data_IF_937392200056
#
_entry.id   IF_937392200056
#
_cell.length_a   1.000
_cell.length_b   1.000
_cell.length_c   1.000
_cell.angle_alpha   90.00
_cell.angle_beta   90.00
_cell.angle_gamma   90.00
#
_symmetry.space_group_name_H-M   'P 1'
#
loop_
_entity.id
_entity.type
_entity.pdbx_description
1 polymer ?
#
# COMPACT_ATOMS: atom_id res chain seq x y z
N UNK A 1 0.73 -15.48 -14.25
CA UNK A 1 1.88 -14.69 -14.14
C UNK A 1 1.90 -14.64 -12.54
N UNK A 2 3.37 -14.88 -11.73
CA UNK A 2 3.01 -14.58 -10.43
C UNK A 2 3.63 -13.12 -10.42
N UNK A 3 2.64 -12.20 -9.25
CA UNK A 3 3.08 -10.95 -9.37
C UNK A 3 3.82 -11.32 -8.44
N UNK A 4 5.81 -11.05 -8.71
CA UNK A 4 6.63 -11.64 -7.94
C UNK A 4 7.79 -10.56 -7.23
N UNK A 5 7.29 -8.95 -7.18
CA UNK A 5 7.33 -7.87 -6.40
C UNK A 5 6.18 -7.39 -5.54
N UNK A 6 6.18 -6.28 -4.66
CA UNK A 6 5.16 -5.30 -3.94
C UNK A 6 5.47 -4.05 -3.82
N UNK A 7 5.16 -3.02 -4.80
CA UNK A 7 5.92 -1.85 -4.36
C UNK A 7 5.32 -1.13 -3.40
N UNK A 8 5.73 -0.66 -2.36
CA UNK A 8 5.05 0.22 -1.04
C UNK A 8 5.24 1.57 -1.24
N UNK A 9 4.45 2.75 -1.17
CA UNK A 9 4.94 3.95 -1.25
C UNK A 9 4.39 3.96 0.42
N UNK A 10 5.24 4.74 1.52
CA UNK A 10 3.98 5.63 2.38
C UNK A 10 4.77 6.85 2.71
N UNK A 11 3.95 7.58 3.14
CA UNK A 11 4.17 8.94 3.37
C UNK A 11 3.74 9.43 5.09
N UNK A 12 4.85 9.91 5.67
CA UNK A 12 5.40 9.92 7.12
C UNK A 12 5.28 11.46 7.06
N UNK A 13 4.48 11.91 8.17
CA UNK A 13 4.55 13.75 8.39
C UNK A 13 2.99 13.99 8.93
N UNK A 14 3.07 15.04 9.47
CA UNK A 14 1.37 15.72 9.59
C UNK A 14 0.81 16.72 8.81
N UNK A 15 1.85 17.44 8.42
CA UNK A 15 1.39 18.11 6.83
C UNK A 15 2.15 17.83 5.89
N UNK A 16 2.02 18.28 4.78
CA UNK A 16 2.41 18.57 3.88
C UNK A 16 3.61 19.23 3.37
N UNK A 17 4.07 19.84 3.79
CA UNK A 17 5.52 20.73 4.39
C UNK A 17 6.39 19.69 5.39
N UNK A 18 6.48 18.82 5.78
CA UNK A 18 6.79 17.72 6.64
C UNK A 18 6.89 16.17 5.69
N UNK A 19 6.29 16.53 4.64
CA UNK A 19 5.73 15.08 4.09
C UNK A 19 7.49 14.40 3.85
N UNK A 20 7.29 13.40 4.42
CA UNK A 20 8.61 12.40 3.98
C UNK A 20 7.87 11.42 3.29
N UNK A 21 8.47 10.79 2.00
CA UNK A 21 7.66 9.87 0.78
C UNK A 21 9.12 8.99 0.85
N UNK A 22 8.69 7.60 1.32
CA UNK A 22 9.48 6.60 1.19
C UNK A 22 8.96 5.78 -0.31
N UNK A 23 9.70 4.75 -0.85
CA UNK A 23 9.64 3.77 -1.88
C UNK A 23 10.47 3.05 -1.86
N UNK A 24 9.26 1.43 -1.40
CA UNK A 24 10.20 0.30 -1.60
C UNK A 24 9.79 -0.46 -2.47
N UNK A 25 10.75 -1.60 -3.00
CA UNK A 25 9.96 -2.75 -3.86
C UNK A 25 10.78 -4.40 -2.63
N UNK A 26 9.71 -5.09 -2.48
CA UNK A 26 9.87 -6.08 -1.75
C UNK A 26 9.32 -7.14 -2.76
N UNK A 27 10.01 -8.60 -2.96
CA UNK A 27 9.36 -9.92 -3.26
C UNK A 27 8.46 -10.28 -2.29
N UNK A 28 7.43 -11.42 -3.53
CA UNK A 28 6.43 -12.02 -2.09
C UNK A 28 6.43 -12.75 -1.78
N UNK A 29 7.82 -13.60 -1.08
CA UNK A 29 7.97 -14.47 -0.30
C UNK A 29 8.05 -13.99 0.89
N UNK A 30 7.30 -15.39 1.91
CA UNK A 30 7.29 -14.96 3.11
C UNK A 30 7.94 -14.12 3.88
N UNK A 31 9.52 -14.33 3.89
CA UNK A 31 10.26 -13.58 4.48
C UNK A 31 10.65 -12.32 4.72
N UNK A 32 10.31 -11.81 2.75
CA UNK A 32 10.25 -10.53 2.73
C UNK A 32 8.84 -9.91 2.61
N UNK A 33 7.75 -10.38 3.21
CA UNK A 33 6.78 -10.23 3.91
C UNK A 33 6.95 -9.62 5.39
N UNK A 34 7.62 -10.38 5.83
CA UNK A 34 8.34 -9.97 7.29
C UNK A 34 9.21 -8.86 7.40
N UNK A 35 10.30 -9.06 5.79
CA UNK A 35 10.72 -7.50 6.13
C UNK A 35 10.10 -6.48 6.15
N UNK A 36 9.29 -6.38 4.89
CA UNK A 36 8.57 -5.24 4.62
C UNK A 36 7.18 -4.86 6.10
N UNK A 37 6.76 -5.88 6.55
CA UNK A 37 6.30 -5.97 7.91
C UNK A 37 7.50 -4.82 9.16
N UNK A 38 8.60 -5.31 9.46
CA UNK A 38 9.42 -4.79 10.09
C UNK A 38 9.62 -3.14 10.13
N UNK A 39 9.97 -2.88 8.92
CA UNK A 39 10.14 -1.97 7.95
C UNK A 39 9.34 -0.92 7.89
N UNK A 40 7.62 -1.26 7.51
CA UNK A 40 6.92 -0.78 8.29
C UNK A 40 6.46 -0.21 9.35
N UNK A 41 6.99 -0.77 10.71
CA UNK A 41 6.83 -0.89 12.21
C UNK A 41 7.97 0.46 12.33
N UNK A 42 9.37 -0.13 11.76
CA UNK A 42 10.13 1.20 11.89
C UNK A 42 10.02 2.48 11.83
N UNK A 43 9.20 2.91 10.99
CA UNK A 43 8.64 4.22 10.30
C UNK A 43 7.28 4.71 10.84
N UNK A 44 7.08 3.89 11.88
CA UNK A 44 5.86 3.83 12.65
C UNK A 44 4.48 3.97 11.90
N UNK A 45 4.04 3.51 10.96
CA UNK A 45 3.14 3.77 9.68
C UNK A 45 2.01 2.83 10.79
N UNK A 46 0.83 3.18 10.73
CA UNK A 46 -0.26 2.90 11.02
C UNK A 46 -1.77 2.26 10.47
N UNK A 47 -1.52 3.08 9.16
CA UNK A 47 -3.01 2.84 7.78
C UNK A 47 -1.93 2.32 6.82
N UNK A 48 -2.47 1.14 6.20
CA UNK A 48 -2.42 0.86 5.08
C UNK A 48 -3.64 0.68 4.16
N UNK A 49 -3.34 0.72 2.73
CA UNK A 49 -3.91 0.63 1.43
C UNK A 49 -3.48 -0.02 0.43
N UNK A 50 -4.48 -1.52 -0.20
CA UNK A 50 -3.80 -2.11 -0.78
C UNK A 50 -5.13 -1.95 -1.85
N UNK A 51 -4.56 -2.17 -3.46
CA UNK A 51 -5.43 -2.95 -4.69
C UNK A 51 -6.02 -4.18 -3.84
N UNK A 52 -7.20 -3.85 -4.26
CA UNK A 52 -7.60 -5.50 -4.03
C UNK A 52 -8.10 -6.33 -5.83
N UNK A 53 -7.04 -6.04 -6.78
CA UNK A 53 -7.37 -6.82 -7.95
C UNK A 53 -7.09 -7.62 -7.97
N UNK A 54 -7.46 -9.05 -8.07
CA UNK A 54 -6.91 -10.41 -8.00
C UNK A 54 -6.98 -10.95 -6.80
N UNK A 55 -5.49 -12.14 -6.77
CA UNK A 55 -5.71 -12.35 -5.59
C UNK A 55 -4.37 -12.31 -4.93
N UNK A 56 -3.56 -11.72 -5.16
CA UNK A 56 -2.09 -10.64 -4.80
C UNK A 56 -2.05 -10.56 -3.48
N UNK A 57 -2.96 -9.65 -2.96
CA UNK A 57 -3.34 -9.04 -1.87
C UNK A 57 -3.48 -9.80 -0.68
N UNK A 58 -4.21 -11.28 -1.02
CA UNK A 58 -4.36 -12.04 0.30
C UNK A 58 -3.13 -12.11 1.20
N UNK A 59 -2.52 -13.11 0.49
CA UNK A 59 -0.80 -13.13 1.39
C UNK A 59 -0.17 -12.22 2.07
N UNK A 60 -0.36 -10.84 1.50
CA UNK A 60 0.40 -9.63 1.98
C UNK A 60 -0.80 -9.32 2.92
N UNK A 61 -2.09 -9.08 3.14
CA UNK A 61 -3.21 -8.74 4.11
C UNK A 61 -3.07 -9.86 5.31
N UNK A 62 -3.26 -10.94 5.16
CA UNK A 62 -3.03 -11.76 6.30
C UNK A 62 -1.75 -11.80 7.12
N UNK A 63 -0.49 -11.42 6.33
CA UNK A 63 0.47 -10.84 7.47
C UNK A 63 0.40 -9.93 7.98
N UNK A 64 -0.06 -8.91 7.70
CA UNK A 64 -0.02 -7.71 7.92
C UNK A 64 -1.01 -7.07 8.78
N UNK A 65 -2.77 -7.38 8.83
CA UNK A 65 -3.98 -7.12 9.35
C UNK A 65 -3.53 -7.50 10.67
N UNK A 66 -3.33 -7.73 11.60
CA UNK A 66 -3.47 -7.95 13.16
C UNK A 66 -1.98 -6.64 13.41
N UNK A 67 -1.70 -6.13 12.61
CA UNK A 67 -0.62 -4.70 12.97
C UNK A 67 -0.50 -3.43 12.26
N UNK A 68 -1.85 -3.42 11.38
CA UNK A 68 -2.29 -2.36 10.65
C UNK A 68 -3.56 -2.28 10.41
N UNK A 69 -4.16 -0.60 9.90
CA UNK A 69 -5.29 -0.54 9.67
C UNK A 69 -5.61 -0.71 8.21
N UNK A 70 -5.82 -1.82 7.35
CA UNK A 70 -5.81 -2.25 6.25
C UNK A 70 -6.98 -1.59 5.50
N UNK A 71 -6.68 -0.94 4.73
CA UNK A 71 -8.32 -0.27 3.31
C UNK A 71 -8.05 -1.19 2.19
N UNK A 72 -8.73 -1.96 1.90
CA UNK A 72 -9.00 -2.87 0.70
C UNK A 72 -9.38 -1.84 -0.38
N UNK A 73 -8.74 -0.91 -1.33
CA UNK A 73 -8.44 -0.17 -2.30
C UNK A 73 -9.18 -0.90 -3.13
N UNK A 74 -10.48 -0.43 -3.93
CA UNK A 74 -11.27 -0.81 -5.33
C UNK A 74 -10.90 -0.44 -6.27
N UNK A 75 -9.80 -1.01 -7.03
CA UNK A 75 -9.23 -0.91 -7.88
C UNK A 75 -10.71 0.12 -9.11
N UNK A 76 -11.98 -0.51 -9.18
CA UNK A 76 -12.80 -0.25 -10.15
C UNK A 76 -13.21 1.53 -9.98
N UNK A 77 -13.23 1.63 -8.44
CA UNK A 77 -13.60 3.23 -7.93
C UNK A 77 -12.26 3.81 -7.27
N UNK A 78 -11.40 3.68 -7.47
CA UNK A 78 -10.36 4.71 -7.51
C UNK A 78 -9.88 5.18 -8.70
N UNK A 79 -9.68 6.31 -8.90
CA UNK A 79 -9.94 7.42 -10.32
C UNK A 79 -8.35 6.95 -10.94
N UNK A 80 -8.36 6.13 -12.34
CA UNK A 80 -6.99 5.81 -12.75
C UNK A 80 -5.99 6.99 -12.56
N UNK A 81 -4.87 6.40 -12.35
CA UNK A 81 -3.57 7.33 -12.95
C UNK A 81 -3.25 8.29 -14.71
N UNK A 82 -3.68 9.40 -14.31
CA UNK A 82 -3.58 9.81 -15.89
C UNK A 82 -2.17 9.72 -16.25
N UNK A 83 -2.13 8.96 -17.49
CA UNK A 83 -0.78 8.64 -18.39
C UNK A 83 0.28 7.26 -17.67
N UNK A 84 0.92 6.94 -18.20
CA UNK A 84 1.95 5.75 -17.93
C UNK A 84 1.76 5.04 -16.51
N UNK A 85 0.54 3.91 -16.32
CA UNK A 85 0.51 3.77 -15.02
C UNK A 85 1.72 2.53 -14.85
N UNK A 86 2.62 2.73 -13.86
CA UNK A 86 3.95 2.12 -13.16
C UNK A 86 3.19 1.89 -11.69
N UNK A 87 3.65 0.53 -11.65
CA UNK A 87 3.63 -0.06 -10.24
C UNK A 87 4.29 1.40 -8.87
N UNK A 88 4.82 1.63 -8.77
CA UNK A 88 5.61 3.01 -8.25
C UNK A 88 4.16 3.89 -8.36
N UNK A 89 3.78 4.28 -9.75
CA UNK A 89 2.66 5.75 -9.47
C UNK A 89 1.18 5.34 -9.09
N UNK A 90 1.04 4.12 -9.03
CA UNK A 90 0.16 3.45 -8.20
C UNK A 90 -0.17 3.39 -7.10
N UNK A 91 1.41 3.05 -6.44
CA UNK A 91 1.44 2.77 -4.53
C UNK A 91 0.98 4.43 -4.47
N UNK A 92 1.83 5.42 -4.83
CA UNK A 92 1.76 6.53 -4.95
C UNK A 92 0.86 7.15 -4.76
N UNK A 93 -0.48 7.26 -6.00
CA UNK A 93 -1.86 7.25 -5.87
C UNK A 93 -2.47 6.73 -4.55
N UNK A 94 -2.27 5.65 -4.47
CA UNK A 94 -3.12 5.05 -3.13
C UNK A 94 -2.68 5.24 -2.06
N UNK A 95 -1.61 5.64 -1.79
CA UNK A 95 -1.21 5.87 -0.39
C UNK A 95 -1.90 7.46 -0.36
N UNK A 96 -1.45 8.35 -1.19
CA UNK A 96 -2.32 9.87 -1.69
C UNK A 96 -3.63 9.81 -1.21
N UNK A 97 -4.54 8.60 -2.00
CA UNK A 97 -5.73 8.82 -1.82
C UNK A 97 -6.48 8.22 0.08
N UNK A 98 -5.41 7.16 0.38
CA UNK A 98 -5.18 6.84 1.60
C UNK A 98 -5.67 7.95 2.50
N UNK A 99 -4.40 8.88 2.80
CA UNK A 99 -3.74 9.90 3.62
C UNK A 99 -4.67 10.91 3.31
N UNK A 100 -5.80 11.45 2.57
CA UNK A 100 -6.47 12.28 2.36
C UNK A 100 -8.19 11.85 2.55
N UNK A 101 -8.00 10.70 3.15
CA UNK A 101 -9.41 9.94 3.39
C UNK A 101 -10.55 9.74 2.19
N UNK A 102 -9.84 9.53 0.51
CA UNK A 102 -10.17 9.45 -1.00
C UNK A 102 -10.91 7.98 -0.78
N UNK A 103 -10.12 6.91 -0.29
CA UNK A 103 -10.79 5.76 -0.05
C UNK A 103 -11.94 5.22 0.77
N UNK A 104 -12.95 4.71 0.25
CA UNK A 104 -14.05 3.89 0.85
C UNK A 104 -13.23 2.91 1.30
N UNK A 105 -13.41 2.69 2.36
CA UNK A 105 -13.58 1.10 3.16
C UNK A 105 -14.36 0.48 2.57
N UNK A 106 -13.53 -0.82 1.67
CA UNK A 106 -14.36 -2.10 0.82
C UNK A 106 -14.55 -3.10 2.09
N UNK A 107 -15.47 -3.17 2.64
CA UNK A 107 -15.65 -4.32 3.47
C UNK A 107 -15.78 -5.20 2.41
N UNK A 108 -15.19 -6.63 3.24
CA UNK A 108 -15.07 -8.17 2.15
C UNK A 108 -15.94 -8.61 3.26
#
# INVERSE_FOLDING_TARGET
>A
MHQKEIVVCTYIGSSDEELIKEIRTFPTMTKNLYEMLQWLEELNITHLAMESTGIYWKPVFNILEDYFEITLANAQRIKNVPGRKTDVADAEWIAKLLRYGLIEKSFV
#
